data_IF_649945061417
#
_entry.id   IF_649945061417
#
_cell.length_a   1.000
_cell.length_b   1.000
_cell.length_c   1.000
_cell.angle_alpha   90.00
_cell.angle_beta   90.00
_cell.angle_gamma   90.00
#
_symmetry.space_group_name_H-M   'P 1'
#
loop_
_entity.id
_entity.type
_entity.pdbx_description
1 polymer ?
#
# COMPACT_ATOMS: atom_id res chain seq x y z
N UNK A 1 11.43 -34.66 -24.97
CA UNK A 1 12.93 -34.17 -25.59
C UNK A 1 13.03 -33.19 -26.41
N UNK A 2 11.70 -33.48 -27.77
CA UNK A 2 12.46 -32.94 -29.17
C UNK A 2 11.67 -31.54 -28.96
N UNK A 3 10.65 -31.19 -28.33
CA UNK A 3 10.32 -30.02 -28.65
C UNK A 3 10.97 -29.10 -27.55
N UNK A 4 11.88 -29.16 -26.50
CA UNK A 4 12.48 -28.18 -26.01
C UNK A 4 13.78 -27.21 -26.61
N UNK A 5 14.31 -28.71 -27.64
CA UNK A 5 15.42 -28.20 -28.49
C UNK A 5 15.42 -27.31 -29.57
N UNK A 6 13.90 -27.57 -30.07
CA UNK A 6 13.08 -26.67 -31.35
C UNK A 6 13.02 -25.21 -30.93
N UNK A 7 12.47 -25.04 -29.11
CA UNK A 7 12.10 -23.98 -28.35
C UNK A 7 13.93 -23.18 -28.56
N UNK A 8 14.73 -23.81 -28.12
CA UNK A 8 16.08 -23.24 -27.90
C UNK A 8 16.35 -22.73 -29.31
N UNK A 9 16.39 -23.59 -30.27
CA UNK A 9 17.07 -23.01 -31.84
C UNK A 9 16.27 -21.97 -31.89
N UNK A 10 15.24 -21.95 -32.31
CA UNK A 10 14.34 -21.11 -32.53
C UNK A 10 14.53 -19.32 -31.73
N UNK A 11 14.70 -19.43 -30.91
CA UNK A 11 15.07 -18.25 -29.82
C UNK A 11 16.42 -17.83 -30.25
N UNK A 12 17.64 -18.95 -30.52
CA UNK A 12 18.69 -18.23 -31.35
C UNK A 12 18.51 -18.04 -32.81
N UNK A 13 17.55 -18.46 -33.16
CA UNK A 13 17.99 -17.95 -34.74
C UNK A 13 17.17 -16.57 -34.52
N UNK A 14 16.48 -16.40 -33.86
CA UNK A 14 15.51 -15.09 -33.26
C UNK A 14 16.74 -13.77 -32.62
N UNK A 15 17.36 -14.40 -32.26
CA UNK A 15 18.56 -13.27 -31.89
C UNK A 15 19.46 -13.06 -32.50
N UNK A 16 19.66 -14.44 -33.52
CA UNK A 16 20.64 -13.57 -34.38
C UNK A 16 20.45 -12.45 -35.97
N UNK A 17 19.14 -12.86 -36.05
CA UNK A 17 18.33 -12.03 -37.12
C UNK A 17 18.00 -10.90 -36.62
N UNK A 18 17.67 -10.25 -35.20
CA UNK A 18 17.42 -9.39 -34.34
C UNK A 18 19.33 -8.56 -34.57
N UNK A 19 20.03 -9.21 -34.03
CA UNK A 19 21.71 -8.82 -34.12
C UNK A 19 22.04 -8.29 -35.55
N UNK A 20 21.66 -8.94 -36.38
CA UNK A 20 21.86 -8.47 -37.97
C UNK A 20 21.24 -7.70 -38.46
N UNK A 21 19.81 -7.43 -38.01
CA UNK A 21 19.25 -6.02 -37.89
C UNK A 21 19.57 -5.06 -37.63
N UNK A 22 20.30 -4.91 -36.21
CA UNK A 22 21.52 -3.80 -35.49
C UNK A 22 22.53 -3.58 -36.05
N UNK A 23 23.12 -4.47 -36.84
CA UNK A 23 24.25 -4.13 -37.72
C UNK A 23 24.18 -3.37 -39.03
N UNK A 24 22.73 -3.84 -39.76
CA UNK A 24 22.72 -3.45 -41.34
C UNK A 24 22.16 -1.44 -40.92
N UNK A 25 21.89 -1.33 -39.20
CA UNK A 25 21.19 0.19 -38.90
C UNK A 25 22.20 1.21 -39.22
N UNK A 26 22.48 2.39 -40.42
CA UNK A 26 23.47 3.45 -40.39
C UNK A 26 23.95 4.12 -38.82
N UNK A 27 25.01 4.44 -38.91
CA UNK A 27 25.31 5.56 -37.70
C UNK A 27 24.56 6.03 -37.20
N UNK A 28 23.88 6.99 -37.96
CA UNK A 28 23.49 7.95 -37.64
C UNK A 28 21.90 7.34 -37.42
N UNK A 29 21.30 6.42 -37.67
CA UNK A 29 20.25 5.67 -37.00
C UNK A 29 20.45 4.72 -35.63
N UNK A 30 21.28 4.59 -35.46
CA UNK A 30 21.53 3.95 -33.78
C UNK A 30 22.22 4.93 -32.87
N UNK A 31 22.19 6.15 -33.49
CA UNK A 31 22.28 7.57 -32.39
C UNK A 31 21.14 7.89 -32.47
N UNK A 32 20.36 8.00 -33.00
CA UNK A 32 18.46 8.26 -32.69
C UNK A 32 17.97 7.13 -32.11
N UNK A 33 18.18 5.85 -32.48
CA UNK A 33 17.83 5.06 -31.22
C UNK A 33 18.34 5.16 -30.08
N UNK A 34 19.57 5.50 -29.80
CA UNK A 34 20.19 5.79 -28.35
C UNK A 34 19.58 7.15 -27.49
N UNK A 35 19.06 7.83 -28.51
CA UNK A 35 18.55 8.51 -28.24
C UNK A 35 17.30 8.86 -27.18
N UNK A 36 16.38 8.22 -28.19
CA UNK A 36 15.38 7.58 -28.03
C UNK A 36 14.95 7.09 -26.43
N UNK A 37 15.73 5.94 -26.56
CA UNK A 37 16.28 5.12 -25.73
C UNK A 37 16.72 5.57 -24.23
N UNK A 38 17.40 6.49 -24.07
CA UNK A 38 17.52 8.12 -23.12
C UNK A 38 16.57 8.83 -22.61
N UNK A 39 15.45 9.16 -23.77
CA UNK A 39 14.34 9.94 -23.25
C UNK A 39 13.52 8.95 -22.78
N UNK A 40 13.59 7.94 -23.45
CA UNK A 40 12.31 6.94 -22.67
C UNK A 40 12.97 6.35 -21.26
N UNK A 41 13.93 6.21 -20.81
CA UNK A 41 14.60 5.62 -19.53
C UNK A 41 14.30 6.69 -19.15
N UNK A 42 14.54 7.84 -19.31
CA UNK A 42 14.24 9.55 -18.13
C UNK A 42 13.33 9.61 -18.28
N UNK A 43 12.29 9.52 -18.75
CA UNK A 43 10.46 9.76 -18.60
C UNK A 43 10.06 8.65 -17.61
N UNK A 44 10.13 7.21 -18.01
CA UNK A 44 10.29 6.24 -17.14
C UNK A 44 10.85 6.39 -15.69
N UNK A 45 12.18 6.62 -15.49
CA UNK A 45 12.44 6.94 -14.11
C UNK A 45 11.90 8.10 -13.58
N UNK A 46 11.65 9.24 -13.98
CA UNK A 46 10.97 10.31 -13.69
C UNK A 46 9.08 9.81 -13.16
N UNK A 47 8.78 9.32 -14.04
CA UNK A 47 7.31 8.50 -13.85
C UNK A 47 7.27 7.60 -12.23
N UNK A 48 8.32 6.78 -12.29
CA UNK A 48 9.00 5.94 -11.10
C UNK A 48 8.74 6.79 -9.93
N UNK A 49 9.65 7.79 -9.61
CA UNK A 49 9.40 8.73 -8.70
C UNK A 49 8.59 9.59 -8.17
N UNK A 50 7.80 9.83 -9.35
CA UNK A 50 6.50 10.32 -9.25
C UNK A 50 5.52 10.05 -8.25
N UNK A 51 5.90 7.78 -8.55
CA UNK A 51 4.68 7.01 -7.68
C UNK A 51 5.18 6.56 -6.45
N UNK A 52 6.63 6.89 -6.36
CA UNK A 52 7.19 7.03 -4.68
C UNK A 52 6.64 7.79 -3.83
N UNK A 53 6.83 9.05 -4.65
CA UNK A 53 6.09 10.17 -3.19
C UNK A 53 5.23 9.76 -3.31
N UNK A 54 3.74 9.98 -3.99
CA UNK A 54 2.71 9.77 -4.09
C UNK A 54 1.92 8.36 -3.05
N UNK A 55 2.92 7.54 -3.36
CA UNK A 55 2.59 6.33 -2.24
C UNK A 55 3.41 6.66 -0.83
N UNK A 56 4.16 7.82 -0.57
CA UNK A 56 4.73 8.16 0.42
C UNK A 56 3.51 9.01 1.38
N UNK A 57 2.99 9.89 0.22
CA UNK A 57 2.43 10.46 0.75
C UNK A 57 1.12 10.34 1.76
N UNK A 58 0.52 9.07 0.56
CA UNK A 58 -0.55 8.50 0.79
C UNK A 58 -0.15 7.46 2.58
N UNK A 59 0.77 7.00 2.84
CA UNK A 59 1.05 6.22 3.67
C UNK A 59 1.39 7.52 5.23
N UNK A 60 1.64 8.41 5.05
CA UNK A 60 1.27 9.69 5.97
C UNK A 60 0.08 9.61 6.32
N UNK A 61 -0.82 10.13 5.41
CA UNK A 61 -1.69 10.08 5.34
C UNK A 61 -2.72 9.04 6.21
N UNK A 62 -2.71 7.86 5.86
CA UNK A 62 -3.13 6.79 6.61
C UNK A 62 -2.83 6.49 7.95
N UNK A 63 -1.35 7.01 8.24
CA UNK A 63 -1.29 6.85 9.75
C UNK A 63 -1.66 8.01 10.32
N UNK A 64 -1.97 8.94 10.03
CA UNK A 64 -2.48 10.03 10.67
C UNK A 64 -4.26 9.93 10.42
N UNK A 65 -5.01 9.17 9.58
CA UNK A 65 -6.33 8.25 9.21
C UNK A 65 -6.68 7.94 10.19
N UNK A 66 -5.35 6.45 10.60
CA UNK A 66 -5.88 5.79 12.06
C UNK A 66 -5.56 6.12 13.52
N UNK A 67 -4.97 7.03 13.22
CA UNK A 67 -4.99 7.72 14.87
C UNK A 67 -6.05 8.63 15.02
N UNK A 68 -6.32 9.45 13.94
CA UNK A 68 -8.03 10.28 14.06
C UNK A 68 -9.19 9.30 14.11
N UNK A 69 -9.28 8.07 13.33
CA UNK A 69 -10.51 7.34 13.22
C UNK A 69 -10.43 6.84 14.70
N UNK A 70 -9.60 6.08 15.34
CA UNK A 70 -9.42 5.70 16.98
C UNK A 70 -10.20 6.60 17.53
N UNK A 71 -9.42 8.07 17.89
CA UNK A 71 -9.76 8.78 18.34
C UNK A 71 -11.02 9.51 18.61
N UNK A 72 -11.35 9.27 17.61
CA UNK A 72 -13.08 9.53 17.17
C UNK A 72 -14.05 8.50 17.76
N UNK A 73 -13.66 7.63 17.39
CA UNK A 73 -14.23 6.42 18.00
C UNK A 73 -14.61 6.56 19.51
N UNK A 74 -13.25 6.74 19.96
CA UNK A 74 -13.40 7.31 21.56
C UNK A 74 -14.25 8.20 21.95
N UNK A 75 -14.08 9.46 21.55
CA UNK A 75 -14.96 10.79 21.49
C UNK A 75 -15.97 10.21 21.00
N UNK A 76 -16.53 9.26 19.81
CA UNK A 76 -18.00 9.39 19.95
C UNK A 76 -18.51 8.61 21.35
N UNK A 77 -17.65 7.36 21.95
CA UNK A 77 -18.33 6.91 23.23
C UNK A 77 -18.88 7.60 24.26
N UNK A 78 -17.82 8.74 24.28
CA UNK A 78 -18.16 9.57 25.21
C UNK A 78 -19.33 10.81 25.07
N UNK A 79 -20.27 10.70 24.41
CA UNK A 79 -20.88 11.90 23.75
C UNK A 79 -20.83 12.96 23.09
N UNK A 80 -19.27 12.90 22.45
CA UNK A 80 -18.29 13.71 22.35
C UNK A 80 -17.64 15.15 23.48
N UNK A 81 -18.10 14.65 24.58
CA UNK A 81 -17.21 15.56 25.82
C UNK A 81 -15.85 15.35 26.07
N UNK A 82 -14.74 15.90 25.68
CA UNK A 82 -13.23 15.82 26.24
C UNK A 82 -12.90 15.40 27.56
N UNK A 83 -14.04 16.35 28.55
CA UNK A 83 -13.77 16.30 29.89
C UNK A 83 -14.55 15.26 30.54
N UNK A 84 -15.45 14.32 29.93
CA UNK A 84 -15.95 13.32 30.19
C UNK A 84 -15.20 11.84 29.60
N UNK A 85 -13.98 12.18 29.54
CA UNK A 85 -12.88 11.07 28.63
C UNK A 85 -12.31 10.51 30.24
N UNK A 86 -12.25 8.69 30.42
CA UNK A 86 -11.81 8.77 31.44
C UNK A 86 -9.87 8.74 31.17
N UNK A 87 -9.23 8.90 32.48
CA UNK A 87 -7.75 8.96 31.75
C UNK A 87 -7.76 7.45 31.56
N UNK A 88 -8.25 6.07 32.22
CA UNK A 88 -7.75 5.06 32.36
C UNK A 88 -8.17 4.54 30.78
N UNK A 89 -8.70 5.52 29.68
CA UNK A 89 -8.66 4.94 28.39
C UNK A 89 -7.85 5.34 27.89
N UNK A 90 -7.62 6.61 28.32
CA UNK A 90 -6.58 7.98 27.21
C UNK A 90 -5.17 7.24 27.73
N UNK A 91 -4.85 6.76 28.58
CA UNK A 91 -3.43 6.03 28.73
C UNK A 91 -3.32 5.05 27.87
N UNK A 92 -4.20 3.95 27.81
CA UNK A 92 -4.01 2.60 26.77
C UNK A 92 -4.04 3.16 25.42
N UNK A 93 -5.01 4.36 24.53
CA UNK A 93 -4.70 4.55 23.55
C UNK A 93 -3.52 5.49 23.30
N UNK A 94 -2.77 6.17 24.14
CA UNK A 94 -1.87 6.93 23.68
C UNK A 94 -0.88 5.68 23.48
N UNK A 95 -0.63 5.07 24.40
CA UNK A 95 0.59 3.81 24.32
C UNK A 95 0.59 2.97 23.35
N UNK A 96 -0.71 2.52 22.82
CA UNK A 96 -1.04 1.54 21.96
C UNK A 96 -1.17 2.00 20.52
N UNK A 97 -1.47 3.15 20.29
CA UNK A 97 -2.27 3.88 18.90
C UNK A 97 -0.89 3.98 17.72
N UNK A 98 -0.56 4.71 18.77
CA UNK A 98 1.32 4.65 17.38
C UNK A 98 1.71 2.62 17.12
N UNK A 99 1.73 1.76 17.94
CA UNK A 99 2.07 0.45 17.42
C UNK A 99 1.33 0.03 16.84
N UNK A 100 -0.03 0.19 16.81
CA UNK A 100 -1.32 -0.16 16.28
C UNK A 100 -1.03 0.70 15.12
N UNK A 101 -1.08 1.64 14.70
CA UNK A 101 -0.85 2.29 13.28
C UNK A 101 0.39 2.30 12.34
N UNK A 102 1.30 2.08 12.82
CA UNK A 102 2.70 1.13 12.28
C UNK A 102 2.33 -0.10 11.55
N UNK A 103 1.81 -1.07 12.72
CA UNK A 103 1.53 -2.61 12.47
C UNK A 103 0.30 -2.70 11.02
N UNK A 104 -0.42 -1.52 10.97
CA UNK A 104 -1.30 -1.08 10.19
C UNK A 104 -1.19 -1.17 8.77
N UNK A 105 0.02 -0.06 8.89
CA UNK A 105 0.43 0.59 7.61
C UNK A 105 1.40 -0.78 7.28
N UNK A 106 2.39 -1.44 7.45
CA UNK A 106 2.98 -2.97 7.03
C UNK A 106 2.13 -4.16 6.71
N UNK A 107 0.90 -4.22 7.18
CA UNK A 107 0.06 -5.01 6.23
C UNK A 107 -0.65 -4.08 5.15
N UNK A 108 -1.15 -3.03 4.95
CA UNK A 108 -1.56 -2.40 4.02
C UNK A 108 -0.02 -2.12 2.69
N UNK A 109 1.19 -2.18 3.39
CA UNK A 109 2.47 -2.48 2.59
C UNK A 109 1.87 -4.11 1.98
N UNK A 110 1.99 -4.51 2.23
CA UNK A 110 1.99 -6.38 2.60
C UNK A 110 0.56 -6.24 1.34
N UNK A 111 -0.21 -6.10 1.37
CA UNK A 111 -1.16 -6.25 0.16
C UNK A 111 -1.23 -5.35 -0.78
N UNK A 112 -0.14 -4.68 -0.61
CA UNK A 112 0.21 -3.85 -1.80
C UNK A 112 -1.35 -3.37 -2.58
N UNK A 113 -1.63 -2.31 -1.40
CA UNK A 113 -3.15 -1.58 -1.60
C UNK A 113 -2.50 -0.18 -1.85
N UNK A 114 -1.44 0.68 -1.97
CA UNK A 114 -0.71 1.58 -2.50
C UNK A 114 -0.53 1.39 -4.08
N UNK A 115 0.03 0.33 -4.38
CA UNK A 115 0.41 -0.07 -6.13
C UNK A 115 -1.24 0.02 -6.38
N UNK A 116 -2.25 -0.04 -5.97
CA UNK A 116 -3.50 -0.42 -7.18
C UNK A 116 -4.21 0.89 -7.19
N UNK A 117 -4.08 1.86 -6.64
CA UNK A 117 -5.02 3.15 -7.14
C UNK A 117 -4.98 4.12 -8.16
N UNK A 118 -4.20 3.22 -9.39
CA UNK A 118 -4.68 3.89 -10.91
C UNK A 118 -5.31 2.92 -12.02
N UNK A 119 -5.59 1.64 -11.17
CA UNK A 119 -6.56 0.75 -11.83
C UNK A 119 -8.04 0.97 -11.91
N UNK A 120 -8.98 1.46 -12.02
CA UNK A 120 -10.47 1.40 -11.92
C UNK A 120 -10.55 0.65 -10.24
N UNK A 121 -11.40 1.57 -9.12
CA UNK A 121 -11.52 0.92 -8.40
C UNK A 121 -12.97 -0.24 -8.68
N UNK A 122 -11.59 -1.56 -8.51
CA UNK A 122 -12.58 -2.73 -8.86
C UNK A 122 -13.58 -3.01 -7.83
N UNK A 123 -13.87 -4.29 -7.56
CA UNK A 123 -14.91 -4.90 -6.36
C UNK A 123 -13.91 -5.51 -5.61
N UNK A 124 -12.73 -5.86 -6.28
CA UNK A 124 -12.05 -6.98 -5.54
C UNK A 124 -10.89 -6.07 -4.76
N UNK A 125 -10.60 -4.72 -4.70
CA UNK A 125 -9.41 -4.07 -4.32
C UNK A 125 -10.48 -3.53 -2.78
N UNK A 126 -11.66 -3.23 -3.24
CA UNK A 126 -12.80 -2.80 -2.10
C UNK A 126 -12.53 -4.43 -1.03
N UNK A 127 -12.96 -5.26 -1.52
CA UNK A 127 -12.83 -6.69 -0.30
C UNK A 127 -11.11 -6.88 -0.11
N UNK A 128 -10.28 -6.50 -1.09
CA UNK A 128 -8.95 -6.57 -0.24
C UNK A 128 -9.03 -5.52 1.20
N UNK A 129 -9.42 -4.30 0.82
CA UNK A 129 -9.30 -3.22 1.67
C UNK A 129 -10.04 -3.16 2.84
N UNK A 130 -11.33 -3.82 2.73
CA UNK A 130 -11.84 -4.39 4.01
C UNK A 130 -11.44 -5.48 5.06
N UNK A 131 -10.80 -6.77 4.06
CA UNK A 131 -10.28 -7.59 4.46
C UNK A 131 -9.03 -7.19 5.31
N UNK A 132 -8.19 -6.21 5.35
CA UNK A 132 -7.46 -5.77 5.75
C UNK A 132 -7.48 -5.05 6.97
N UNK A 133 -8.42 -4.10 6.90
CA UNK A 133 -9.02 -3.12 8.06
C UNK A 133 -9.60 -4.27 9.18
N UNK A 134 -10.07 -5.34 8.98
CA UNK A 134 -10.96 -6.53 9.62
C UNK A 134 -9.80 -6.82 10.21
N UNK A 135 -8.96 -7.65 9.41
CA UNK A 135 -7.74 -8.24 10.07
C UNK A 135 -7.00 -7.35 10.74
N UNK A 136 -6.31 -6.35 10.65
CA UNK A 136 -5.84 -5.31 11.50
C UNK A 136 -6.69 -5.08 12.65
N UNK A 137 -7.98 -5.29 12.88
CA UNK A 137 -8.56 -4.25 13.77
C UNK A 137 -9.14 -5.58 14.94
N UNK A 138 -9.13 -7.47 14.54
CA UNK A 138 -8.94 -8.56 15.02
C UNK A 138 -7.14 -8.75 16.28
N UNK A 139 -6.42 -8.16 14.99
CA UNK A 139 -4.95 -8.17 16.48
C UNK A 139 -5.09 -7.23 17.34
N UNK A 140 -5.28 -5.92 16.91
CA UNK A 140 -5.34 -5.37 18.06
C UNK A 140 -6.36 -5.23 19.06
N UNK A 141 -7.31 -5.70 19.14
CA UNK A 141 -8.21 -6.57 19.78
C UNK A 141 -7.37 -7.48 20.77
N UNK A 142 -7.28 -8.50 20.29
CA UNK A 142 -6.01 -9.25 20.63
C UNK A 142 -4.97 -8.51 21.68
N UNK A 143 -3.90 -7.90 20.81
CA UNK A 143 -3.39 -6.77 21.30
C UNK A 143 -3.49 -6.24 22.86
N UNK A 144 -4.57 -5.77 22.81
CA UNK A 144 -5.12 -4.88 23.74
C UNK A 144 -5.81 -6.25 24.71
N UNK A 145 -5.96 -7.18 24.65
CA UNK A 145 -6.51 -8.01 25.28
C UNK A 145 -5.43 -8.81 25.98
N UNK A 146 -4.29 -9.02 25.43
CA UNK A 146 -3.33 -9.09 26.16
C UNK A 146 -2.65 -8.81 26.71
N UNK A 147 -2.58 -7.19 27.04
CA UNK A 147 -2.07 -5.97 28.17
C UNK A 147 -3.11 -6.00 28.82
N UNK A 148 -4.20 -6.58 29.07
CA UNK A 148 -4.96 -7.09 30.20
C UNK A 148 -5.97 -5.31 30.22
N UNK A 149 -6.06 -4.46 29.09
CA UNK A 149 -6.34 -3.30 28.95
C UNK A 149 -7.59 -3.68 28.11
N UNK A 150 -8.78 -3.05 29.44
CA UNK A 150 -10.50 -3.30 28.77
C UNK A 150 -10.76 -2.39 28.26
N UNK A 151 -10.91 -2.00 27.16
CA UNK A 151 -11.61 -1.17 26.13
C UNK A 151 -13.10 -1.29 25.80
N UNK A 152 -14.08 -0.81 25.90
CA UNK A 152 -15.12 -0.62 25.50
C UNK A 152 -15.82 -1.11 23.86
N UNK A 153 -16.60 -2.44 23.50
CA UNK A 153 -16.65 -2.85 22.23
C UNK A 153 -17.09 -1.46 21.42
N UNK A 154 -17.79 -1.12 21.64
CA UNK A 154 -18.38 0.45 20.77
C UNK A 154 -17.06 1.16 20.41
N UNK A 155 -15.98 1.33 21.34
CA UNK A 155 -14.65 1.88 20.64
C UNK A 155 -14.33 1.38 19.44
N UNK A 156 -13.84 0.19 19.55
CA UNK A 156 -13.41 -1.10 18.29
C UNK A 156 -13.90 -0.80 17.03
N UNK A 157 -15.90 -0.53 17.67
CA UNK A 157 -16.67 -0.92 16.16
C UNK A 157 -16.78 0.55 15.25
N UNK A 158 -16.74 1.75 16.32
CA UNK A 158 -16.47 2.82 15.77
C UNK A 158 -15.14 3.54 15.15
N UNK A 159 -14.23 2.85 15.64
CA UNK A 159 -12.82 3.08 15.02
C UNK A 159 -12.82 2.51 13.80
N UNK A 160 -12.88 1.11 13.46
CA UNK A 160 -13.01 0.29 12.29
C UNK A 160 -14.14 1.11 11.47
N UNK A 161 -15.04 1.52 11.48
CA UNK A 161 -16.01 2.16 10.69
C UNK A 161 -15.73 3.44 10.11
N UNK A 162 -15.08 4.34 11.03
CA UNK A 162 -14.36 5.62 10.82
C UNK A 162 -13.00 5.13 10.19
N UNK A 163 -12.18 4.12 10.54
CA UNK A 163 -10.99 3.63 9.72
C UNK A 163 -11.48 3.42 8.01
N UNK A 164 -12.38 2.44 7.76
CA UNK A 164 -12.54 1.98 6.68
C UNK A 164 -12.81 3.12 5.88
N UNK A 165 -13.83 4.39 5.92
CA UNK A 165 -14.36 5.16 5.34
C UNK A 165 -12.99 6.31 5.12
N UNK A 166 -11.99 6.41 6.05
CA UNK A 166 -10.79 7.39 5.76
C UNK A 166 -9.96 6.77 4.94
N UNK A 167 -9.64 5.64 5.01
CA UNK A 167 -8.55 4.54 4.45
C UNK A 167 -9.10 4.28 2.55
#
# INVERSE_FOLDING_TARGET
>A
MSAFFYTIKQDNIDRRAKREKREKIPIFGKKILAMNQSENSKGLIRKIKHWEVVSLLLLVYDFFAIIAAFFAGLWIRFDCHFGSIPREYLYPYYKSICIYAAFCLIVFWCLRLYKSIWRFASYSELLRSMSATVLTCIVYILYMSILGYRMPISYYLFGIIIQFVLT
#
